data_IF_297279575560
#
_entry.id   IF_297279575560
#
_cell.length_a   1.000
_cell.length_b   1.000
_cell.length_c   1.000
_cell.angle_alpha   90.00
_cell.angle_beta   90.00
_cell.angle_gamma   90.00
#
_symmetry.space_group_name_H-M   'P 1'
#
loop_
_entity.id
_entity.type
_entity.pdbx_description
1 polymer ?
#
# COMPACT_ATOMS: atom_id res chain seq x y z
N UNK A 1 -9.90 -10.27 -20.03
CA UNK A 1 -11.08 -11.18 -20.97
C UNK A 1 -11.73 -10.04 -21.49
N UNK A 2 -12.36 -10.14 -22.61
CA UNK A 2 -13.30 -9.00 -23.12
C UNK A 2 -14.67 -9.04 -22.50
N UNK A 3 -15.20 -9.66 -21.87
CA UNK A 3 -16.03 -9.13 -20.86
C UNK A 3 -16.06 -8.02 -20.05
N UNK A 4 -14.97 -7.66 -19.65
CA UNK A 4 -14.40 -6.81 -18.18
C UNK A 4 -14.60 -5.66 -18.92
N UNK A 5 -14.06 -5.36 -20.02
CA UNK A 5 -13.93 -4.06 -20.73
C UNK A 5 -15.13 -3.54 -21.28
N UNK A 6 -16.22 -4.56 -21.54
CA UNK A 6 -17.69 -4.05 -21.83
C UNK A 6 -18.88 -3.28 -20.98
N UNK A 7 -18.34 -4.40 -19.95
CA UNK A 7 -18.97 -3.84 -18.02
C UNK A 7 -18.15 -2.65 -18.09
N UNK A 8 -16.83 -2.68 -18.40
CA UNK A 8 -16.99 -1.37 -18.24
C UNK A 8 -17.30 0.10 -18.48
N UNK A 9 -17.24 -0.21 -19.88
CA UNK A 9 -17.90 0.90 -21.20
C UNK A 9 -19.28 1.16 -20.66
N UNK A 10 -20.19 0.20 -20.03
CA UNK A 10 -21.20 0.57 -19.67
C UNK A 10 -21.59 1.24 -18.05
N UNK A 11 -20.72 1.54 -17.59
CA UNK A 11 -20.43 1.90 -16.41
C UNK A 11 -19.56 3.40 -16.24
N UNK A 12 -19.91 4.44 -16.65
CA UNK A 12 -19.62 5.26 -16.99
C UNK A 12 -19.27 5.84 -15.20
N UNK A 13 -20.33 5.82 -14.51
CA UNK A 13 -20.05 6.43 -13.00
C UNK A 13 -19.31 5.75 -11.73
N UNK A 14 -19.08 4.37 -12.01
CA UNK A 14 -18.53 3.74 -11.77
C UNK A 14 -17.19 4.71 -10.59
N UNK A 15 -17.59 4.40 -9.24
CA UNK A 15 -16.77 4.68 -8.03
C UNK A 15 -16.09 3.72 -7.61
N UNK A 16 -16.30 2.39 -7.55
CA UNK A 16 -15.72 1.07 -6.56
C UNK A 16 -15.72 0.15 -7.65
N UNK A 17 -14.40 0.13 -8.25
CA UNK A 17 -14.24 -1.50 -8.62
C UNK A 17 -13.25 -2.14 -7.91
N UNK A 18 -13.79 -3.63 -7.30
CA UNK A 18 -12.80 -4.84 -7.53
C UNK A 18 -13.07 -5.84 -8.52
N UNK A 19 -11.62 -6.25 -8.38
CA UNK A 19 -10.87 -7.41 -9.67
C UNK A 19 -10.57 -8.26 -8.75
N UNK A 20 -11.22 -9.17 -8.92
CA UNK A 20 -10.80 -11.08 -8.11
C UNK A 20 -9.89 -11.49 -9.20
N UNK A 21 -9.08 -12.03 -9.82
CA UNK A 21 -8.87 -13.33 -10.83
C UNK A 21 -6.94 -13.15 -11.12
N UNK A 22 -6.75 -13.66 -12.39
CA UNK A 22 -5.84 -13.60 -12.43
C UNK A 22 -4.99 -12.62 -13.11
N UNK A 23 -4.28 -11.69 -11.99
CA UNK A 23 -3.77 -10.34 -12.96
C UNK A 23 -2.51 -10.43 -13.39
N UNK A 24 -1.80 -11.77 -13.49
CA UNK A 24 -0.25 -11.51 -13.68
C UNK A 24 -0.46 -12.26 -14.95
N UNK A 25 0.28 -11.65 -16.12
CA UNK A 25 -0.10 -12.84 -16.92
C UNK A 25 1.33 -13.62 -17.23
N UNK A 26 1.29 -14.53 -18.01
CA UNK A 26 2.50 -15.80 -18.42
C UNK A 26 3.88 -14.82 -18.46
N UNK A 27 4.37 -13.40 -18.73
CA UNK A 27 5.21 -12.96 -18.85
C UNK A 27 6.08 -12.11 -17.62
N UNK A 28 4.89 -12.17 -16.46
CA UNK A 28 4.78 -11.93 -14.74
C UNK A 28 4.49 -9.83 -14.98
N UNK A 29 3.43 -9.98 -15.34
CA UNK A 29 3.20 -8.47 -15.78
C UNK A 29 1.99 -8.37 -15.66
N UNK A 30 1.90 -6.98 -14.71
CA UNK A 30 0.00 -6.80 -14.32
C UNK A 30 -0.84 -6.61 -15.28
N UNK A 31 -1.23 -7.33 -15.04
CA UNK A 31 -2.86 -6.87 -16.74
C UNK A 31 -3.93 -7.23 -15.75
N UNK A 32 -4.76 -5.63 -15.86
CA UNK A 32 -5.92 -4.99 -15.64
C UNK A 32 -6.29 -4.16 -16.71
N UNK A 33 -7.36 -4.07 -16.96
CA UNK A 33 -7.99 -3.01 -17.78
C UNK A 33 -7.73 -1.86 -17.83
N UNK A 34 -7.26 -1.26 -18.45
CA UNK A 34 -7.39 0.55 -18.38
C UNK A 34 -7.94 1.20 -18.38
N UNK A 35 -7.66 2.18 -16.92
CA UNK A 35 -8.94 2.78 -16.16
C UNK A 35 -8.71 4.21 -16.15
N UNK A 36 -8.06 4.36 -17.06
CA UNK A 36 -7.89 6.32 -17.56
C UNK A 36 -8.93 7.03 -17.73
N UNK A 37 -9.97 6.31 -18.34
CA UNK A 37 -11.51 6.79 -18.97
C UNK A 37 -12.07 6.81 -17.86
N UNK A 38 -12.06 6.33 -16.37
CA UNK A 38 -12.85 6.42 -15.08
C UNK A 38 -12.50 7.34 -13.73
N UNK A 39 -12.90 8.85 -14.60
CA UNK A 39 -12.80 9.66 -13.79
C UNK A 39 -13.45 10.08 -12.83
N UNK A 40 -14.43 9.47 -11.98
CA UNK A 40 -15.30 8.85 -11.12
C UNK A 40 -15.07 7.50 -9.60
N UNK A 41 -14.22 7.01 -10.32
CA UNK A 41 -13.29 5.89 -9.73
C UNK A 41 -12.38 6.03 -8.11
N UNK A 42 -13.00 5.88 -7.04
CA UNK A 42 -12.48 6.52 -5.57
C UNK A 42 -11.91 5.39 -5.16
N UNK A 43 -12.11 4.22 -5.44
CA UNK A 43 -11.92 2.86 -4.59
C UNK A 43 -11.44 1.79 -5.92
N UNK A 44 -10.35 0.97 -5.64
CA UNK A 44 -10.24 0.27 -6.41
C UNK A 44 -9.12 -1.09 -5.79
N UNK A 45 -9.90 -2.13 -5.91
CA UNK A 45 -9.33 -3.40 -5.63
C UNK A 45 -8.91 -4.62 -6.33
N UNK A 46 -7.81 -5.10 -6.18
CA UNK A 46 -6.88 -5.30 -6.94
C UNK A 46 -6.39 -7.03 -6.22
N UNK A 47 -7.17 -7.51 -6.22
CA UNK A 47 -7.62 -9.36 -6.05
C UNK A 47 -6.45 -10.45 -6.64
N UNK A 48 -5.32 -10.81 -6.97
CA UNK A 48 -4.95 -11.81 -7.67
C UNK A 48 -5.09 -12.66 -6.95
N UNK A 49 -5.29 -14.08 -8.09
CA UNK A 49 -5.82 -15.55 -8.01
C UNK A 49 -4.51 -16.32 -8.70
N UNK A 50 -3.89 -15.89 -9.55
CA UNK A 50 -2.88 -16.29 -10.20
C UNK A 50 -1.79 -17.04 -9.24
N UNK A 51 -2.05 -18.65 -9.44
CA UNK A 51 -0.83 -19.47 -8.68
C UNK A 51 0.62 -19.29 -9.38
N UNK A 52 0.64 -18.80 -10.67
CA UNK A 52 1.91 -18.57 -11.19
C UNK A 52 2.81 -17.69 -10.11
N UNK A 53 3.82 -18.41 -10.09
CA UNK A 53 4.91 -18.05 -9.36
C UNK A 53 6.00 -17.68 -10.36
N UNK A 54 5.96 -16.46 -11.55
CA UNK A 54 6.71 -16.54 -12.28
C UNK A 54 7.85 -15.30 -11.24
N UNK A 55 8.97 -16.08 -12.19
CA UNK A 55 10.36 -15.45 -11.41
C UNK A 55 10.81 -14.19 -11.97
N UNK A 56 9.82 -13.96 -12.69
CA UNK A 56 10.50 -12.25 -13.13
C UNK A 56 8.87 -11.19 -12.37
N UNK A 57 9.42 -10.44 -11.63
CA UNK A 57 8.57 -9.23 -10.68
C UNK A 57 7.85 -8.55 -11.90
N UNK A 58 6.80 -8.44 -11.62
CA UNK A 58 6.21 -7.50 -12.41
C UNK A 58 6.36 -6.25 -12.35
N UNK A 59 6.13 -5.44 -13.59
CA UNK A 59 6.44 -3.58 -13.55
C UNK A 59 5.23 -2.81 -13.92
N UNK A 60 5.14 -2.33 -13.27
CA UNK A 60 4.48 -0.98 -13.50
C UNK A 60 4.97 -0.15 -14.51
N UNK A 61 5.60 0.31 -14.67
CA UNK A 61 5.83 1.49 -14.84
C UNK A 61 5.85 2.11 -16.85
N UNK A 62 5.27 0.64 -16.88
CA UNK A 62 4.81 0.91 -18.29
C UNK A 62 3.40 1.07 -18.82
N UNK A 63 2.47 0.19 -18.24
CA UNK A 63 1.26 -0.65 -18.58
C UNK A 63 -0.32 -0.04 -17.67
N UNK A 64 0.35 0.84 -16.78
CA UNK A 64 -0.97 1.12 -15.64
C UNK A 64 -1.26 2.30 -15.32
N UNK A 65 -2.20 3.08 -15.93
CA UNK A 65 -2.50 4.41 -15.41
C UNK A 65 -3.56 4.48 -14.60
N UNK A 66 -3.38 4.99 -13.02
CA UNK A 66 -4.61 5.04 -12.02
C UNK A 66 -5.33 5.84 -12.68
N UNK A 67 -6.52 5.97 -12.15
CA UNK A 67 -7.73 7.19 -12.09
C UNK A 67 -7.30 8.37 -11.39
N UNK A 68 -6.99 9.20 -11.50
CA UNK A 68 -7.43 10.61 -10.73
C UNK A 68 -7.11 10.83 -9.31
N UNK A 69 -8.88 10.41 -9.47
CA UNK A 69 -9.74 10.64 -8.14
C UNK A 69 -9.71 9.25 -7.36
N UNK A 70 -8.90 8.32 -7.55
CA UNK A 70 -8.29 7.36 -6.40
C UNK A 70 -7.88 7.47 -5.22
N UNK A 71 -8.53 7.50 -4.35
CA UNK A 71 -8.62 7.93 -3.17
C UNK A 71 -8.06 6.57 -2.22
N UNK A 72 -8.55 4.91 -2.39
CA UNK A 72 -8.72 4.18 -2.16
C UNK A 72 -7.92 3.17 -2.70
N UNK A 73 -6.53 1.90 -2.74
CA UNK A 73 -5.91 1.44 -3.34
C UNK A 73 -6.19 0.00 -2.22
N UNK A 74 -6.07 -0.94 -2.66
CA UNK A 74 -6.03 -2.09 -2.06
C UNK A 74 -5.54 -3.20 -3.10
N UNK A 75 -4.24 -4.03 -2.87
CA UNK A 75 -3.37 -4.68 -3.58
C UNK A 75 -3.51 -5.93 -3.18
N UNK A 76 -3.30 -6.97 -3.71
CA UNK A 76 -3.03 -8.37 -2.90
C UNK A 76 -2.62 -9.20 -3.77
N UNK A 77 -1.79 -9.97 -3.60
CA UNK A 77 -1.17 -11.37 -4.16
C UNK A 77 -0.39 -10.64 -5.64
N UNK A 78 -0.47 -8.87 -5.94
CA UNK A 78 0.16 -9.06 -6.85
C UNK A 78 1.68 -8.61 -7.25
N UNK A 79 2.55 -9.09 -6.16
CA UNK A 79 4.12 -9.32 -6.40
C UNK A 79 4.87 -8.06 -6.81
N UNK A 80 4.16 -6.88 -6.31
CA UNK A 80 5.17 -5.65 -6.59
C UNK A 80 6.33 -5.31 -6.21
N UNK A 81 7.22 -4.87 -7.10
CA UNK A 81 8.48 -4.86 -6.34
C UNK A 81 8.32 -3.46 -5.71
N UNK A 82 9.11 -3.71 -4.25
CA UNK A 82 9.04 -2.35 -3.77
C UNK A 82 9.57 -1.21 -4.42
N UNK A 83 10.78 -1.10 -5.38
CA UNK A 83 11.40 -0.10 -5.82
C UNK A 83 10.15 0.67 -7.18
N UNK A 84 8.92 0.40 -7.03
CA UNK A 84 8.01 0.56 -8.12
C UNK A 84 6.78 1.32 -7.29
N UNK A 85 6.75 1.54 -5.98
CA UNK A 85 6.29 1.85 -5.13
C UNK A 85 5.91 3.05 -4.96
N UNK A 86 7.03 4.13 -5.67
CA UNK A 86 6.58 5.59 -5.74
C UNK A 86 5.23 5.79 -7.19
N UNK A 87 5.20 4.76 -7.63
CA UNK A 87 4.13 5.11 -8.66
C UNK A 87 2.65 5.45 -7.86
N UNK A 88 2.53 4.32 -6.69
CA UNK A 88 1.54 4.92 -5.71
C UNK A 88 1.68 5.68 -4.76
N UNK A 89 2.96 6.23 -4.53
CA UNK A 89 3.34 7.48 -3.73
C UNK A 89 3.51 8.90 -4.68
N UNK A 90 3.25 9.13 -5.64
CA UNK A 90 2.46 10.35 -6.65
C UNK A 90 1.48 10.00 -7.11
N UNK A 91 0.14 9.32 -6.32
CA UNK A 91 -1.00 9.71 -6.85
C UNK A 91 -1.72 11.03 -5.75
N UNK A 92 -2.31 11.29 -6.47
CA UNK A 92 -2.19 13.01 -5.59
C UNK A 92 -3.61 12.92 -4.76
N UNK A 93 -4.88 12.12 -4.74
CA UNK A 93 -5.57 11.59 -3.89
C UNK A 93 -6.02 10.27 -3.27
N UNK A 94 -4.25 9.65 -3.11
CA UNK A 94 -4.64 8.00 -2.62
C UNK A 94 -4.54 8.54 -0.82
N UNK A 95 -5.74 8.42 0.05
CA UNK A 95 -5.77 8.30 1.31
C UNK A 95 -5.39 7.05 2.17
N UNK A 96 -5.88 5.94 1.55
CA UNK A 96 -5.98 4.42 1.99
C UNK A 96 -4.90 3.57 1.02
N UNK A 97 -4.27 2.96 1.55
CA UNK A 97 -3.47 2.11 1.07
C UNK A 97 -3.84 0.99 1.61
N UNK A 98 -4.25 -0.25 1.39
CA UNK A 98 -3.67 -2.05 1.73
C UNK A 98 -2.66 -2.70 0.94
N UNK A 99 -1.74 -3.24 1.47
CA UNK A 99 -1.06 -3.94 0.95
C UNK A 99 -0.96 -5.32 1.71
N UNK A 100 -1.92 -6.83 0.99
CA UNK A 100 -2.32 -7.79 1.44
C UNK A 100 -1.22 -8.97 0.38
N UNK A 101 -0.70 -10.34 1.52
CA UNK A 101 -0.48 -11.20 1.01
C UNK A 101 0.31 -11.40 -0.53
N UNK A 102 1.78 -10.96 0.06
CA UNK A 102 2.61 -10.78 -1.13
C UNK A 102 2.13 -10.14 -2.39
N UNK A 103 1.48 -8.49 -1.97
CA UNK A 103 1.00 -7.68 -2.46
C UNK A 103 2.29 -6.76 -3.58
N UNK A 104 3.76 -6.94 -2.35
CA UNK A 104 4.61 -6.15 -2.81
C UNK A 104 5.97 -7.37 -2.83
N UNK A 105 6.78 -7.44 -3.12
CA UNK A 105 8.02 -8.41 -2.89
C UNK A 105 9.61 -7.99 -2.72
N UNK A 106 10.10 -8.55 -1.94
CA UNK A 106 11.16 -7.92 -1.87
C UNK A 106 11.66 -7.41 0.28
N UNK A 107 12.58 -7.92 0.29
CA UNK A 107 13.23 -7.79 2.04
C UNK A 107 13.36 -6.03 2.40
N UNK A 108 13.55 -5.29 1.59
CA UNK A 108 13.35 -3.78 1.99
C UNK A 108 12.63 -2.94 0.91
N UNK A 109 11.72 -2.02 1.54
CA UNK A 109 11.36 -0.90 1.01
C UNK A 109 11.58 0.61 1.29
N UNK A 110 12.33 0.97 0.39
CA UNK A 110 12.72 2.91 0.50
C UNK A 110 11.98 3.25 -0.04
N UNK A 111 11.04 4.08 0.92
CA UNK A 111 9.81 4.94 0.58
C UNK A 111 10.21 6.34 -0.06
N UNK A 112 9.83 6.36 -1.53
CA UNK A 112 10.21 7.58 -2.12
C UNK A 112 10.28 9.02 -1.77
N UNK A 113 10.94 9.82 -1.82
CA UNK A 113 10.81 11.33 -1.35
C UNK A 113 9.59 11.61 -2.44
N UNK A 114 8.86 13.01 -1.66
CA UNK A 114 7.29 12.98 -2.21
C UNK A 114 6.71 12.62 -2.79
N UNK A 115 6.71 10.94 -1.64
CA UNK A 115 5.66 10.48 -1.90
C UNK A 115 4.19 10.17 -0.89
N UNK A 116 3.27 10.02 -1.28
CA UNK A 116 2.01 9.53 -0.46
C UNK A 116 1.43 10.71 0.82
N UNK A 117 1.88 11.87 0.21
CA UNK A 117 1.76 12.84 0.79
C UNK A 117 -0.01 13.43 1.13
N UNK A 118 -0.93 12.47 0.65
CA UNK A 118 -2.42 12.32 1.33
C UNK A 118 -2.92 11.27 1.75
N UNK A 119 -1.63 10.31 2.55
CA UNK A 119 -2.20 8.69 2.44
C UNK A 119 -2.71 8.94 4.16
N UNK A 120 -3.61 8.62 5.11
CA UNK A 120 -3.88 8.93 6.04
C UNK A 120 -4.04 7.33 6.36
N UNK A 121 -4.45 6.17 5.34
CA UNK A 121 -4.14 4.73 6.18
C UNK A 121 -3.64 3.92 5.17
N UNK A 122 -2.43 3.45 6.08
CA UNK A 122 -1.46 2.20 5.95
C UNK A 122 -1.59 1.28 6.35
N UNK A 123 -1.92 0.01 5.23
CA UNK A 123 -1.92 -1.57 6.15
C UNK A 123 -1.08 -2.37 5.24
N UNK A 124 -0.17 -3.02 6.04
CA UNK A 124 0.53 -4.38 5.60
C UNK A 124 -0.26 -5.65 6.21
N UNK A 125 -0.78 -6.66 5.30
CA UNK A 125 -1.19 -7.97 5.45
C UNK A 125 -0.30 -8.94 5.48
N UNK A 126 0.57 -9.84 5.79
CA UNK A 126 0.90 -10.80 5.45
C UNK A 126 2.07 -10.37 4.08
N UNK A 127 2.97 -9.60 4.46
CA UNK A 127 4.20 -9.16 3.43
C UNK A 127 5.31 -10.09 3.97
N UNK A 128 6.60 -10.27 3.03
CA UNK A 128 7.29 -10.16 3.44
C UNK A 128 8.78 -9.76 3.69
N UNK A 129 8.30 -8.32 3.81
CA UNK A 129 8.99 -7.01 4.12
C UNK A 129 10.13 -7.33 5.46
N UNK A 130 11.06 -7.21 5.45
CA UNK A 130 12.32 -7.29 6.04
C UNK A 130 12.38 -5.92 6.57
N UNK A 131 12.67 -4.63 5.86
CA UNK A 131 13.14 -3.47 6.66
C UNK A 131 12.24 -2.54 5.42
N UNK A 132 11.81 -1.17 6.28
CA UNK A 132 11.13 -0.23 5.74
C UNK A 132 11.88 1.28 5.95
N UNK A 133 11.87 1.58 5.06
CA UNK A 133 13.14 2.72 5.72
C UNK A 133 11.79 3.96 4.94
N UNK A 134 11.39 4.99 6.13
CA UNK A 134 11.07 5.93 5.54
C UNK A 134 11.28 6.81 6.97
N UNK A 135 10.84 8.04 6.41
CA UNK A 135 10.66 9.21 7.14
C UNK A 135 9.21 10.30 7.65
N UNK A 136 9.03 11.03 8.59
CA UNK A 136 7.65 11.86 8.22
C UNK A 136 7.33 12.59 7.08
N UNK A 137 8.73 12.72 6.29
CA UNK A 137 8.40 14.03 5.15
C UNK A 137 7.41 13.10 4.03
N UNK A 138 7.83 11.50 4.34
CA UNK A 138 6.98 10.79 3.38
C UNK A 138 5.49 10.17 3.48
N UNK A 139 5.05 10.40 4.63
CA UNK A 139 3.91 10.16 5.31
C UNK A 139 3.04 11.30 5.82
N UNK A 140 3.49 12.73 5.51
CA UNK A 140 2.71 13.73 6.88
C UNK A 140 1.60 13.93 6.97
N UNK A 141 0.43 13.43 6.68
CA UNK A 141 -0.89 12.94 6.92
C UNK A 141 -1.46 11.93 7.14
N UNK A 142 -0.28 10.79 8.07
CA UNK A 142 -0.85 9.59 8.34
C UNK A 142 -1.51 9.44 9.71
N UNK A 143 -2.76 8.83 9.96
CA UNK A 143 -3.22 8.73 10.68
C UNK A 143 -2.91 7.31 11.54
N UNK A 144 -3.25 6.16 10.68
CA UNK A 144 -3.73 4.86 10.94
C UNK A 144 -2.57 3.89 10.59
N UNK A 145 -1.26 3.27 11.16
CA UNK A 145 -0.79 2.50 10.73
C UNK A 145 -1.37 0.88 11.06
N UNK A 146 -1.33 0.07 9.98
CA UNK A 146 -1.86 -1.48 10.43
C UNK A 146 -0.74 -2.06 9.64
N UNK A 147 0.14 -3.34 10.87
CA UNK A 147 0.81 -3.96 10.39
C UNK A 147 0.35 -5.44 10.89
N UNK A 148 -0.21 -6.53 9.83
CA UNK A 148 -0.63 -7.70 10.32
C UNK A 148 0.24 -9.00 9.73
N UNK A 149 0.33 -10.03 10.28
CA UNK A 149 1.66 -11.03 9.87
C UNK A 149 2.51 -10.41 9.46
N UNK A 150 2.99 -9.41 10.12
CA UNK A 150 4.56 -9.11 9.25
C UNK A 150 5.69 -9.47 10.32
N UNK A 151 5.96 -10.88 10.50
CA UNK A 151 6.78 -11.62 11.66
C UNK A 151 8.37 -10.97 11.15
N UNK A 152 8.64 -10.59 9.96
CA UNK A 152 10.09 -10.94 9.36
C UNK A 152 10.58 -9.06 9.47
N UNK A 153 9.52 -8.40 10.29
CA UNK A 153 9.84 -6.88 9.42
C UNK A 153 10.94 -6.16 10.81
N UNK A 154 11.89 -5.51 10.83
CA UNK A 154 12.58 -5.18 12.04
C UNK A 154 12.75 -4.19 12.61
N UNK A 155 11.45 -3.45 12.06
CA UNK A 155 11.30 -2.40 13.29
C UNK A 155 9.98 -1.39 12.00
N UNK A 156 9.34 -0.26 12.60
CA UNK A 156 9.14 0.34 12.44
C UNK A 156 9.64 1.78 11.68
N UNK A 157 9.74 2.43 11.17
CA UNK A 157 11.16 3.76 11.11
C UNK A 157 10.51 4.37 12.11
N UNK A 158 11.41 5.05 13.29
CA UNK A 158 11.24 5.84 14.32
C UNK A 158 11.02 7.23 14.24
N UNK A 159 11.52 7.61 13.11
CA UNK A 159 10.90 9.01 12.46
C UNK A 159 9.51 9.36 11.76
N UNK A 160 8.42 8.41 11.78
CA UNK A 160 7.11 8.16 11.45
C UNK A 160 6.44 8.72 13.52
N UNK A 161 7.19 8.59 14.30
CA UNK A 161 6.79 9.24 15.64
C UNK A 161 6.49 10.47 15.44
N UNK A 162 7.26 11.46 14.42
CA UNK A 162 7.06 12.87 14.95
C UNK A 162 5.81 13.23 13.61
N UNK A 163 5.00 12.04 13.51
CA UNK A 163 4.03 12.50 12.11
C UNK A 163 3.01 12.76 13.37
N UNK A 164 2.58 14.17 13.96
CA UNK A 164 1.59 14.75 14.14
C UNK A 164 0.39 14.03 14.10
N UNK A 165 -0.17 13.68 13.07
CA UNK A 165 -1.62 13.06 13.10
C UNK A 165 -1.32 12.02 12.78
N UNK A 166 -0.24 10.94 13.47
CA UNK A 166 -0.35 9.94 14.15
C UNK A 166 -1.04 9.47 15.08
N UNK A 167 -2.46 8.72 14.87
CA UNK A 167 -3.37 8.24 16.13
C UNK A 167 -3.00 7.34 16.25
N UNK A 168 -2.95 5.82 15.45
CA UNK A 168 -2.98 4.17 15.67
C UNK A 168 -1.57 3.77 14.83
N UNK A 169 -1.64 2.95 15.37
CA UNK A 169 -0.50 1.88 15.29
C UNK A 169 -1.05 0.49 15.85
N UNK A 170 -1.73 -0.78 15.14
CA UNK A 170 -2.12 -1.51 15.08
C UNK A 170 -0.67 -2.77 14.79
N UNK A 171 -0.65 -3.33 15.48
CA UNK A 171 -0.01 -4.76 15.29
C UNK A 171 -0.70 -6.10 16.10
N UNK A 172 -0.56 -6.87 15.34
CA UNK A 172 -0.87 -8.46 15.15
C UNK A 172 0.06 -8.91 14.36
N UNK A 173 0.40 -9.87 15.45
CA UNK A 173 1.10 -11.27 14.60
C UNK A 173 2.47 -10.98 13.72
N UNK A 174 2.98 -9.35 14.40
CA UNK A 174 4.53 -9.04 13.97
C UNK A 174 5.66 -8.97 14.74
N UNK A 175 6.72 -9.19 14.62
CA UNK A 175 7.59 -9.36 15.05
C UNK A 175 8.08 -8.34 16.46
N UNK A 176 8.87 -9.15 17.26
CA UNK A 176 9.08 -8.75 18.46
C UNK A 176 10.17 -7.23 18.08
N UNK A 177 10.61 -7.08 16.81
CA UNK A 177 11.33 -5.84 16.96
C UNK A 177 10.65 -4.41 16.71
N UNK A 178 9.39 -5.16 15.64
CA UNK A 178 8.06 -3.92 15.31
C UNK A 178 7.31 -3.70 16.83
N UNK A 179 7.20 -4.27 17.54
CA UNK A 179 6.46 -4.24 18.81
C UNK A 179 7.19 -3.24 19.16
N UNK A 180 8.76 -3.18 19.10
CA UNK A 180 9.41 -2.47 20.38
C UNK A 180 9.60 -1.08 19.66
N UNK A 181 9.57 -1.16 18.61
CA UNK A 181 9.77 0.23 17.67
C UNK A 181 8.19 0.88 18.25
N UNK A 182 7.23 0.47 17.55
CA UNK A 182 6.28 0.96 18.17
C UNK A 182 5.90 1.72 19.40
N UNK A 183 6.42 1.06 20.41
CA UNK A 183 6.73 1.16 21.67
C UNK A 183 7.15 2.22 21.82
N UNK A 184 8.49 2.30 21.31
CA UNK A 184 9.59 3.58 21.42
C UNK A 184 8.71 4.93 20.86
N UNK A 185 8.00 4.55 19.94
CA UNK A 185 7.34 5.38 19.13
C UNK A 185 6.26 6.66 20.49
N UNK A 186 5.21 5.69 20.43
CA UNK A 186 4.26 6.15 21.43
C UNK A 186 5.04 7.03 22.86
N UNK A 187 6.13 6.42 23.12
CA UNK A 187 6.97 7.02 24.56
C UNK A 187 7.56 8.13 23.81
N UNK A 188 8.32 8.16 22.80
CA UNK A 188 8.60 9.68 22.49
C UNK A 188 7.31 10.68 22.26
N UNK A 189 5.51 10.38 21.70
CA UNK A 189 4.98 11.13 21.51
C UNK A 189 4.39 11.35 22.79
N UNK A 190 4.64 10.63 23.82
CA UNK A 190 4.07 10.94 25.48
C UNK A 190 5.13 11.93 26.14
N UNK A 191 6.61 11.81 25.87
CA UNK A 191 7.47 12.90 26.25
C UNK A 191 7.08 14.55 25.63
N UNK A 192 6.90 14.42 24.09
CA UNK A 192 6.81 15.46 23.51
C UNK A 192 5.52 16.24 24.18
N UNK A 193 4.65 15.51 24.80
CA UNK A 193 3.46 16.35 25.29
C UNK A 193 1.95 15.28 24.47
N UNK A 194 1.80 14.47 23.16
CA UNK A 194 1.12 14.17 23.05
C UNK A 194 1.04 12.48 23.28
N UNK A 195 -0.37 11.97 23.85
CA UNK A 195 -0.64 11.10 25.03
C UNK A 195 -2.18 10.97 24.14
N UNK A 196 -2.24 11.20 22.75
CA UNK A 196 -3.11 10.70 21.72
C UNK A 196 -2.99 9.43 21.38
N UNK A 197 -1.51 8.56 21.00
CA UNK A 197 -1.35 7.71 19.84
C UNK A 197 -1.98 6.38 20.97
N UNK A 198 -2.18 5.92 20.12
CA UNK A 198 -2.86 4.53 20.52
C UNK A 198 -1.87 3.21 19.75
N UNK A 199 -1.49 2.20 20.72
CA UNK A 199 -1.21 0.83 19.54
C UNK A 199 -1.71 -0.45 20.24
#
# INVERSE_FOLDING_TARGET
SRSCQAVLARTPNLRELGFCGPLISKSGDLTFPDLSDKNHLETLKLLNTSTVICGTTSSLCDLIKFPEKLKRLTLSGTNLKWSEMWILGILPNLEVLKLKFHACVGPQWETCDGGFGRLKFLKFEDLDIVRWNASINHFPALQRLVLQSCGKLEGIPLDLGDISTLEIIELNWCSQSATESARLIRQEQEKMGNDLLKI
#
